data_IF_134498642584
#
_entry.id   IF_134498642584
#
_cell.length_a   1.000
_cell.length_b   1.000
_cell.length_c   1.000
_cell.angle_alpha   90.00
_cell.angle_beta   90.00
_cell.angle_gamma   90.00
#
_symmetry.space_group_name_H-M   'P 1'
#
loop_
_entity.id
_entity.type
_entity.pdbx_description
1 polymer ?
#
# COMPACT_ATOMS: atom_id res chain seq x y z
N UNK A 1 17.53 -2.88 -9.23
CA UNK A 1 18.04 -1.81 -7.89
C UNK A 1 17.72 -0.10 -8.72
N UNK A 2 17.96 0.40 -8.13
CA UNK A 2 17.92 1.97 -8.23
C UNK A 2 18.55 2.39 -9.63
N UNK A 3 19.85 1.86 -9.77
CA UNK A 3 21.05 2.39 -10.34
C UNK A 3 20.85 1.38 -10.92
N UNK A 4 20.52 0.55 -11.52
CA UNK A 4 20.25 -0.57 -12.57
C UNK A 4 19.26 0.22 -13.16
N UNK A 5 18.40 1.16 -13.18
CA UNK A 5 17.27 1.59 -13.43
C UNK A 5 17.63 3.42 -14.33
N UNK A 6 19.06 4.25 -13.12
CA UNK A 6 19.59 5.22 -13.95
C UNK A 6 20.34 4.71 -14.69
N UNK A 7 20.97 3.57 -14.70
CA UNK A 7 22.11 3.23 -16.38
C UNK A 7 21.51 2.62 -17.73
N UNK A 8 20.07 2.56 -17.43
CA UNK A 8 19.39 2.33 -18.97
C UNK A 8 19.52 3.48 -19.84
N UNK A 9 19.78 5.17 -18.85
CA UNK A 9 19.78 5.86 -19.64
C UNK A 9 17.70 6.69 -20.70
N UNK A 10 17.11 6.06 -20.61
CA UNK A 10 15.83 5.77 -21.01
C UNK A 10 15.00 7.26 -19.92
N UNK A 11 13.95 7.84 -20.39
CA UNK A 11 13.46 8.99 -19.85
C UNK A 11 12.99 8.36 -18.44
N UNK A 12 12.28 7.33 -18.82
CA UNK A 12 11.34 6.47 -17.90
C UNK A 12 12.04 5.92 -16.63
N UNK A 13 13.05 4.91 -16.96
CA UNK A 13 13.78 4.21 -16.52
C UNK A 13 14.95 5.20 -15.00
N UNK A 14 15.26 6.25 -15.90
CA UNK A 14 16.11 7.12 -14.95
C UNK A 14 15.26 7.96 -14.39
N UNK A 15 14.05 8.55 -14.81
CA UNK A 15 13.29 9.11 -13.95
C UNK A 15 12.75 8.63 -12.53
N UNK A 16 12.37 7.37 -12.80
CA UNK A 16 11.89 5.97 -11.84
C UNK A 16 13.59 5.47 -10.63
N UNK A 17 14.23 5.17 -11.14
CA UNK A 17 15.40 5.26 -10.49
C UNK A 17 16.06 6.26 -9.99
N UNK A 18 16.16 7.59 -10.10
CA UNK A 18 16.03 8.67 -9.73
C UNK A 18 15.46 8.93 -8.39
N UNK A 19 14.16 8.91 -8.60
CA UNK A 19 13.23 9.18 -7.43
C UNK A 19 13.18 8.08 -5.93
N UNK A 20 13.39 6.44 -6.65
CA UNK A 20 14.22 5.94 -5.77
C UNK A 20 15.28 5.96 -4.71
N UNK A 21 15.95 6.18 -6.21
CA UNK A 21 17.63 6.42 -5.31
C UNK A 21 17.57 7.85 -3.99
N UNK A 22 16.46 9.02 -4.23
CA UNK A 22 16.71 9.78 -3.67
C UNK A 22 15.91 9.52 -2.42
N UNK A 23 14.63 8.92 -2.69
CA UNK A 23 14.48 8.29 -1.57
C UNK A 23 14.77 7.48 0.01
N UNK A 24 15.73 6.93 -0.62
CA UNK A 24 16.28 5.78 -0.01
C UNK A 24 17.13 6.76 0.68
N UNK A 25 18.50 7.42 0.34
CA UNK A 25 18.99 8.34 0.69
C UNK A 25 18.36 9.22 1.50
N UNK A 26 17.16 9.53 1.20
CA UNK A 26 16.25 10.80 2.55
C UNK A 26 16.20 9.73 3.74
N UNK A 27 15.58 8.31 3.58
CA UNK A 27 14.62 8.07 4.52
C UNK A 27 15.70 6.93 5.37
N UNK A 28 17.08 6.81 5.26
CA UNK A 28 17.79 5.82 5.98
C UNK A 28 17.41 4.42 5.64
N UNK A 29 16.66 4.14 4.72
CA UNK A 29 16.20 2.61 5.26
C UNK A 29 15.60 2.45 3.08
N UNK A 30 14.76 0.92 3.14
CA UNK A 30 14.34 0.85 1.66
C UNK A 30 12.71 1.43 1.78
N UNK A 31 12.72 2.05 0.60
CA UNK A 31 11.28 2.55 0.11
C UNK A 31 10.50 1.87 -0.10
N UNK A 32 8.91 2.00 0.35
CA UNK A 32 8.14 1.47 0.23
C UNK A 32 7.31 2.25 -0.89
N UNK A 33 6.43 1.58 -1.84
CA UNK A 33 5.87 2.66 -2.99
C UNK A 33 4.32 2.41 -2.75
N UNK A 34 3.89 2.75 -2.20
CA UNK A 34 2.46 2.95 -1.46
C UNK A 34 1.71 3.28 -2.72
N UNK A 35 1.39 4.29 -3.35
CA UNK A 35 0.87 4.65 -4.14
C UNK A 35 0.47 3.69 -5.41
N UNK A 36 1.85 3.05 -5.69
CA UNK A 36 2.00 2.13 -6.85
C UNK A 36 1.66 1.02 -6.14
N UNK A 37 1.65 -0.07 -4.91
CA UNK A 37 0.78 -0.81 -4.58
C UNK A 37 -0.56 -1.05 -4.48
N UNK A 38 -1.33 0.29 -4.31
CA UNK A 38 -2.70 0.61 -5.01
C UNK A 38 -3.02 0.20 -6.49
N UNK A 39 -1.91 0.68 -7.38
CA UNK A 39 -2.79 0.50 -8.70
C UNK A 39 -2.32 -0.65 -9.20
N UNK A 40 -1.34 -1.18 -8.36
CA UNK A 40 -0.36 -2.98 -8.79
C UNK A 40 -1.90 -4.00 -8.26
N UNK A 41 -2.27 -3.34 -7.01
CA UNK A 41 -3.33 -4.07 -6.84
C UNK A 41 -4.64 -4.00 -7.48
N UNK A 42 -5.37 -3.22 -7.97
CA UNK A 42 -6.24 -2.70 -8.59
C UNK A 42 -6.17 -3.81 -10.26
N UNK A 43 -4.82 -3.44 -10.73
CA UNK A 43 -4.45 -4.58 -12.20
C UNK A 43 -4.08 -6.01 -11.57
N UNK A 44 -3.73 -6.14 -10.73
CA UNK A 44 -3.76 -7.93 -10.33
C UNK A 44 -4.04 -8.27 -8.95
N UNK A 45 -5.45 -8.00 -8.90
CA UNK A 45 -5.94 -7.99 -7.17
C UNK A 45 -5.33 -9.58 -6.24
N UNK A 46 -5.02 -10.39 -7.96
CA UNK A 46 -4.23 -11.47 -7.47
C UNK A 46 -2.82 -11.72 -6.54
N UNK A 47 -2.33 -10.77 -6.53
CA UNK A 47 -0.96 -10.54 -5.46
C UNK A 47 -1.33 -9.78 -4.36
N UNK A 48 -2.43 -9.88 -4.00
CA UNK A 48 -3.25 -9.23 -2.59
C UNK A 48 -3.77 -9.72 -2.10
N UNK A 49 -3.38 -10.27 -0.67
CA UNK A 49 -4.43 -10.79 -0.19
C UNK A 49 -5.43 -9.96 0.42
N UNK A 50 -6.77 -10.07 0.44
CA UNK A 50 -7.39 -9.23 1.24
C UNK A 50 -8.45 -9.27 2.53
N UNK A 51 -8.67 -8.55 3.38
CA UNK A 51 -9.84 -9.12 4.31
C UNK A 51 -10.77 -8.13 4.23
N UNK A 52 -12.35 -8.66 4.13
CA UNK A 52 -13.30 -7.51 4.45
C UNK A 52 -13.71 -7.32 5.94
N UNK A 53 -13.37 -5.77 6.02
CA UNK A 53 -13.11 -5.67 7.58
C UNK A 53 -14.55 -4.29 8.01
N UNK A 54 -14.65 -4.31 8.95
CA UNK A 54 -15.58 -3.00 9.17
C UNK A 54 -14.60 -2.14 9.94
N UNK A 55 -14.47 -1.05 9.00
CA UNK A 55 -13.52 0.13 9.26
C UNK A 55 -13.72 1.52 9.62
N UNK A 56 -13.77 2.23 10.35
CA UNK A 56 -13.91 3.10 10.80
C UNK A 56 -12.38 4.48 11.35
N UNK A 57 -13.05 5.42 11.14
CA UNK A 57 -11.92 6.81 11.02
C UNK A 57 -11.72 7.44 12.58
N UNK A 58 -10.69 7.54 12.99
CA UNK A 58 -11.05 8.36 14.71
C UNK A 58 -10.63 9.45 14.00
N UNK A 59 -11.94 10.44 14.54
CA UNK A 59 -12.50 11.85 13.74
C UNK A 59 -11.70 13.02 15.30
N UNK A 60 -11.59 11.69 16.29
CA UNK A 60 -11.56 12.21 17.49
C UNK A 60 -10.37 13.32 17.76
N UNK A 61 -10.28 14.39 18.97
CA UNK A 61 -9.41 14.80 19.30
C UNK A 61 -8.46 14.35 20.66
N UNK A 62 -7.66 13.74 19.54
CA UNK A 62 -6.33 13.38 20.51
C UNK A 62 -5.38 12.84 19.90
N UNK A 63 -4.17 11.40 20.44
CA UNK A 63 -3.17 11.26 19.47
C UNK A 63 -3.46 10.21 18.35
N UNK A 64 -4.24 9.78 18.80
CA UNK A 64 -5.40 8.61 17.67
C UNK A 64 -5.81 9.30 16.17
N UNK A 65 -5.94 10.53 16.26
CA UNK A 65 -6.60 11.19 15.14
C UNK A 65 -6.30 11.05 13.90
N UNK A 66 -7.17 10.96 12.76
CA UNK A 66 -6.97 10.16 11.30
C UNK A 66 -6.35 8.98 11.65
N UNK A 67 -6.53 7.83 12.33
CA UNK A 67 -6.20 6.89 12.91
C UNK A 67 -7.52 5.40 11.77
N UNK A 68 -6.73 5.02 10.80
CA UNK A 68 -8.23 3.83 10.22
C UNK A 68 -7.74 2.92 11.22
N UNK A 69 -9.17 2.57 12.11
CA UNK A 69 -9.50 1.53 12.88
C UNK A 69 -10.34 0.43 12.50
N UNK A 70 -9.44 -1.06 12.07
CA UNK A 70 -10.36 -1.96 11.58
C UNK A 70 -10.32 -3.07 12.51
N UNK A 71 -11.71 -3.91 12.55
CA UNK A 71 -12.20 -4.62 13.58
C UNK A 71 -12.09 -6.12 13.10
N UNK A 72 -10.93 -6.57 13.01
CA UNK A 72 -10.31 -7.78 13.35
C UNK A 72 -10.89 -9.04 14.45
N UNK A 73 -11.53 -8.10 15.07
CA UNK A 73 -12.59 -9.66 15.88
C UNK A 73 -13.11 -10.04 15.09
N UNK A 74 -12.97 -11.79 15.72
CA UNK A 74 -14.08 -13.28 15.10
C UNK A 74 -15.62 -12.79 15.43
N UNK A 75 -15.72 -12.14 16.48
CA UNK A 75 -17.00 -11.95 16.24
C UNK A 75 -17.41 -10.54 16.10
N UNK A 76 -18.63 -9.91 15.95
CA UNK A 76 -19.46 -8.77 15.98
C UNK A 76 -19.91 -8.30 17.27
N UNK A 77 -18.88 -7.26 17.59
CA UNK A 77 -19.52 -6.54 18.60
C UNK A 77 -20.73 -5.89 18.08
N UNK A 78 -22.00 -5.88 18.34
CA UNK A 78 -23.44 -5.45 17.56
C UNK A 78 -23.30 -4.32 18.87
N UNK A 79 -22.96 -3.79 19.65
CA UNK A 79 -23.08 -3.10 20.99
C UNK A 79 -23.24 -2.08 20.78
N UNK A 80 -25.04 -1.44 20.90
CA UNK A 80 -24.96 -0.02 20.24
C UNK A 80 -24.53 1.66 19.92
N UNK A 81 -23.40 0.95 21.59
CA UNK A 81 -22.33 1.78 21.76
C UNK A 81 -21.06 2.02 20.71
N UNK A 82 -20.82 0.22 20.20
CA UNK A 82 -20.03 0.09 19.79
C UNK A 82 -19.68 0.78 18.53
N UNK A 83 -18.38 1.58 18.07
CA UNK A 83 -18.05 2.56 16.55
C UNK A 83 -18.15 2.13 15.89
N UNK A 84 -18.52 -0.14 15.61
CA UNK A 84 -17.99 -0.37 14.42
C UNK A 84 -19.54 -0.97 14.32
N UNK A 85 -20.42 -0.63 15.13
CA UNK A 85 -21.98 -1.51 14.59
C UNK A 85 -22.33 -1.30 13.16
N UNK A 86 -22.11 0.03 12.69
CA UNK A 86 -22.60 0.88 11.40
C UNK A 86 -21.47 0.70 10.59
N UNK A 87 -20.34 0.19 10.99
CA UNK A 87 -19.23 0.64 9.75
C UNK A 87 -19.38 0.15 8.51
N UNK A 88 -18.97 0.49 7.63
CA UNK A 88 -18.97 -0.43 6.23
C UNK A 88 -17.69 -1.46 5.96
N UNK A 89 -18.32 -2.16 5.48
CA UNK A 89 -17.29 -3.37 5.40
C UNK A 89 -16.34 -3.20 4.08
N UNK A 90 -14.94 -3.07 4.12
CA UNK A 90 -14.24 -2.65 3.30
C UNK A 90 -12.95 -3.91 3.04
N UNK A 91 -12.51 -4.12 1.83
CA UNK A 91 -11.65 -5.23 1.61
C UNK A 91 -10.00 -4.29 1.79
N UNK A 92 -9.58 -4.85 2.83
CA UNK A 92 -7.90 -4.22 3.67
C UNK A 92 -7.38 -5.29 2.75
N UNK A 93 -6.13 -4.50 2.27
CA UNK A 93 -4.73 -5.44 1.80
C UNK A 93 -4.17 -5.40 3.09
N UNK A 94 -3.82 -7.05 3.21
CA UNK A 94 -2.92 -7.24 4.52
C UNK A 94 -1.75 -7.73 4.02
N UNK A 95 -1.86 -8.41 3.66
CA UNK A 95 -0.32 -9.35 2.29
C UNK A 95 -0.59 -8.92 0.91
N UNK A 96 0.47 -8.83 0.36
CA UNK A 96 1.21 -8.67 -1.28
C UNK A 96 2.34 -9.41 -1.40
N UNK A 97 1.95 -10.12 -2.59
CA UNK A 97 3.41 -10.59 -3.72
C UNK A 97 4.32 -9.85 -3.94
N UNK A 98 5.24 -9.03 -2.81
CA UNK A 98 6.40 -8.65 -3.36
C UNK A 98 7.24 -8.75 -4.44
N UNK A 99 7.20 -9.60 -4.93
CA UNK A 99 8.42 -10.09 -6.21
C UNK A 99 7.43 -9.78 -6.94
N UNK A 100 6.67 -10.76 -7.39
CA UNK A 100 5.49 -10.41 -8.21
C UNK A 100 5.51 -9.25 -8.49
N UNK A 101 5.21 -8.57 -7.78
CA UNK A 101 4.62 -7.04 -8.27
C UNK A 101 5.74 -5.96 -8.71
N UNK A 102 7.09 -6.29 -7.66
CA UNK A 102 7.87 -5.33 -7.98
C UNK A 102 8.82 -6.02 -9.41
N UNK A 103 8.28 -7.18 -9.92
CA UNK A 103 8.94 -7.82 -10.77
C UNK A 103 8.01 -7.11 -12.33
N UNK A 104 6.78 -6.75 -11.89
CA UNK A 104 5.70 -6.20 -12.80
C UNK A 104 5.94 -4.78 -13.02
N UNK A 105 6.30 -4.05 -12.03
CA UNK A 105 6.90 -2.31 -11.72
C UNK A 105 7.99 -2.20 -12.95
N UNK A 106 9.12 -3.23 -12.36
CA UNK A 106 9.88 -2.99 -13.38
C UNK A 106 9.74 -3.28 -15.20
N UNK A 107 9.24 -4.65 -15.35
CA UNK A 107 8.52 -4.63 -16.50
C UNK A 107 8.09 -3.42 -17.22
N UNK A 108 6.95 -2.39 -16.43
CA UNK A 108 5.89 -1.61 -17.04
C UNK A 108 7.06 -0.18 -17.03
N UNK A 109 7.86 -0.30 -16.55
CA UNK A 109 8.88 0.79 -16.31
C UNK A 109 9.81 0.71 -17.65
N UNK A 110 10.43 -0.33 -17.48
CA UNK A 110 11.73 -0.43 -18.51
C UNK A 110 10.95 -1.10 -20.18
N UNK A 111 9.15 -0.75 -20.25
CA UNK A 111 8.96 -1.32 -21.22
C UNK A 111 9.04 -2.62 -22.31
N UNK A 112 9.66 -3.65 -21.21
CA UNK A 112 9.44 -5.48 -21.15
C UNK A 112 7.99 -5.86 -21.17
#
# INVERSE_FOLDING_TARGET
>A
DAQSLISKGDTTSLFAGTLVDRFIKQMGHDVTLGDYGAVATAIAPQLARTQSLRVVVDTTHGPNRGQTVCDHRSYADIAPESAHTHAPKVDVVLEIDIKAMKEMWLKTITGN
#
